data_IF_684929422354
#
_entry.id   IF_684929422354
#
_cell.length_a   1.000
_cell.length_b   1.000
_cell.length_c   1.000
_cell.angle_alpha   90.00
_cell.angle_beta   90.00
_cell.angle_gamma   90.00
#
_symmetry.space_group_name_H-M   'P 1'
#
loop_
_entity.id
_entity.type
_entity.pdbx_description
1 polymer ?
#
# COMPACT_ATOMS: atom_id res chain seq x y z
N UNK A 1 0.72 -13.66 51.70
CA UNK A 1 1.74 -12.19 51.62
C UNK A 1 2.56 -13.06 51.10
N UNK A 2 3.11 -12.35 49.76
CA UNK A 2 3.96 -12.38 48.60
C UNK A 2 5.25 -11.88 49.58
N UNK A 3 6.56 -13.08 49.62
CA UNK A 3 7.63 -12.19 50.18
C UNK A 3 8.35 -11.18 49.35
N UNK A 4 9.05 -10.58 49.96
CA UNK A 4 9.96 -9.52 49.36
C UNK A 4 10.61 -9.76 47.74
N UNK A 5 11.04 -10.74 48.29
CA UNK A 5 12.41 -11.54 46.81
C UNK A 5 11.01 -11.71 45.56
N UNK A 6 10.05 -12.50 46.18
CA UNK A 6 8.98 -12.63 44.75
C UNK A 6 8.28 -11.27 44.24
N UNK A 7 8.31 -10.46 44.73
CA UNK A 7 8.39 -8.56 44.39
C UNK A 7 9.50 -8.42 43.73
N UNK A 8 10.90 -8.43 43.98
CA UNK A 8 11.92 -8.10 43.49
C UNK A 8 11.66 -8.53 42.15
N UNK A 9 11.98 -10.23 41.94
CA UNK A 9 11.97 -10.46 41.11
C UNK A 9 10.42 -10.55 39.50
N UNK A 10 9.70 -10.40 40.31
CA UNK A 10 8.43 -9.91 39.30
C UNK A 10 8.99 -8.30 38.73
N UNK A 11 9.42 -7.27 39.37
CA UNK A 11 9.68 -6.09 39.17
C UNK A 11 10.89 -6.55 38.07
N UNK A 12 11.82 -6.98 38.25
CA UNK A 12 13.25 -7.18 37.58
C UNK A 12 12.87 -7.86 36.47
N UNK A 13 11.97 -8.79 36.24
CA UNK A 13 11.00 -8.98 35.23
C UNK A 13 10.58 -8.13 34.16
N UNK A 14 9.30 -7.75 35.00
CA UNK A 14 8.73 -6.63 34.06
C UNK A 14 9.64 -5.56 33.53
N UNK A 15 10.71 -4.83 34.11
CA UNK A 15 11.77 -4.28 33.77
C UNK A 15 12.82 -4.49 32.69
N UNK A 16 12.99 -6.16 32.42
CA UNK A 16 13.38 -6.93 31.38
C UNK A 16 12.60 -7.08 30.27
N UNK A 17 11.19 -6.79 30.04
CA UNK A 17 10.25 -7.05 29.42
C UNK A 17 10.17 -5.16 28.57
N UNK A 18 9.85 -4.46 29.39
CA UNK A 18 10.33 -3.04 29.01
C UNK A 18 11.02 -2.80 28.14
N UNK A 19 12.44 -3.01 28.67
CA UNK A 19 14.09 -2.85 28.36
C UNK A 19 14.06 -3.14 26.80
N UNK A 20 13.72 -4.54 26.40
CA UNK A 20 13.23 -5.27 25.28
C UNK A 20 12.66 -4.65 24.58
N UNK A 21 11.29 -4.11 25.12
CA UNK A 21 10.41 -3.77 23.95
C UNK A 21 10.65 -2.58 23.84
N UNK A 22 11.14 -1.91 24.23
CA UNK A 22 12.33 -0.71 24.19
C UNK A 22 13.35 -0.62 23.07
N UNK A 23 14.13 -1.80 22.95
CA UNK A 23 15.23 -2.00 22.11
C UNK A 23 14.62 -2.14 20.83
N UNK A 24 13.35 -3.43 20.86
CA UNK A 24 12.87 -3.59 19.59
C UNK A 24 12.53 -2.54 18.38
N UNK A 25 11.64 -1.15 19.37
CA UNK A 25 11.37 -0.11 18.72
C UNK A 25 12.32 0.77 18.52
N UNK A 26 13.53 0.60 19.06
CA UNK A 26 14.17 1.38 18.95
C UNK A 26 14.93 1.09 18.07
N UNK A 27 15.36 -0.38 17.28
CA UNK A 27 15.77 -0.86 15.94
C UNK A 27 15.00 -0.66 15.09
N UNK A 28 13.99 -0.92 15.02
CA UNK A 28 12.57 -0.59 13.91
C UNK A 28 12.57 0.51 13.77
N UNK A 29 12.44 1.90 14.29
CA UNK A 29 12.85 3.56 14.24
C UNK A 29 13.75 3.41 13.33
N UNK A 30 15.33 3.23 14.01
CA UNK A 30 16.60 3.15 12.90
C UNK A 30 16.67 2.68 11.45
N UNK A 31 15.72 1.18 11.60
CA UNK A 31 15.78 0.48 10.50
C UNK A 31 14.47 1.33 9.34
N UNK A 32 13.82 2.03 10.04
CA UNK A 32 12.88 2.89 9.12
C UNK A 32 13.77 3.89 8.69
N UNK A 33 14.08 4.84 9.71
CA UNK A 33 15.20 5.94 9.04
C UNK A 33 15.96 5.65 8.45
N UNK A 34 16.98 4.92 7.68
CA UNK A 34 17.43 4.36 7.11
C UNK A 34 16.95 4.07 5.71
N UNK A 35 15.95 3.38 5.82
CA UNK A 35 15.15 2.84 4.42
C UNK A 35 14.71 3.92 3.83
N UNK A 36 13.71 4.60 4.75
CA UNK A 36 13.24 6.08 4.01
C UNK A 36 14.85 6.98 3.42
N UNK A 37 15.84 7.25 4.42
CA UNK A 37 17.07 7.82 3.70
C UNK A 37 17.28 7.29 2.10
N UNK A 38 17.38 5.96 1.99
CA UNK A 38 17.62 4.76 0.48
C UNK A 38 16.41 5.02 0.09
N UNK A 39 15.36 5.29 0.23
CA UNK A 39 14.42 5.52 -1.08
C UNK A 39 14.03 6.90 -1.62
N UNK A 40 14.51 7.86 -0.59
CA UNK A 40 14.79 9.64 -0.70
C UNK A 40 15.77 9.30 -1.83
N UNK A 41 17.05 9.22 -1.69
CA UNK A 41 18.56 9.12 -2.14
C UNK A 41 18.04 8.75 -3.96
N UNK A 42 17.64 7.83 -4.06
CA UNK A 42 17.73 6.87 -5.55
C UNK A 42 17.16 7.80 -6.74
N UNK A 43 15.45 8.30 -6.30
CA UNK A 43 15.14 9.11 -7.20
C UNK A 43 15.90 10.77 -7.05
N UNK A 44 16.25 11.42 -5.91
CA UNK A 44 16.83 12.62 -5.92
C UNK A 44 18.41 12.56 -6.31
N UNK A 45 19.18 11.63 -6.56
CA UNK A 45 20.28 11.24 -7.21
C UNK A 45 20.10 10.97 -8.97
N UNK A 46 18.68 10.46 -8.92
CA UNK A 46 18.24 10.67 -10.59
C UNK A 46 18.01 11.60 -10.88
N UNK A 47 17.69 12.89 -10.43
CA UNK A 47 16.84 14.22 -10.95
C UNK A 47 17.78 15.05 -10.77
N UNK A 48 19.08 14.97 -10.05
CA UNK A 48 20.41 15.73 -10.10
C UNK A 48 20.78 15.38 -11.53
N UNK A 49 21.47 13.79 -11.38
CA UNK A 49 21.98 13.27 -12.81
C UNK A 49 21.22 13.86 -14.02
N UNK A 50 20.04 13.87 -14.61
CA UNK A 50 19.41 14.48 -15.74
C UNK A 50 19.63 15.78 -15.43
N UNK A 51 19.75 16.89 -14.61
CA UNK A 51 19.63 17.88 -14.65
C UNK A 51 20.97 18.29 -14.92
N UNK A 52 22.15 17.66 -14.11
CA UNK A 52 23.70 18.23 -14.27
C UNK A 52 24.38 17.88 -16.21
N UNK A 53 23.89 16.54 -16.76
CA UNK A 53 23.58 16.44 -18.12
C UNK A 53 22.84 17.64 -18.50
N UNK A 54 21.79 17.88 -18.98
CA UNK A 54 21.43 19.52 -19.45
C UNK A 54 21.88 20.23 -19.63
N UNK A 55 22.53 20.53 -18.50
CA UNK A 55 23.65 21.55 -18.03
C UNK A 55 24.82 21.47 -18.83
N UNK A 56 25.40 20.06 -18.84
CA UNK A 56 26.66 19.75 -19.44
C UNK A 56 26.37 19.99 -21.34
N UNK A 57 25.63 20.45 -21.80
CA UNK A 57 25.09 20.58 -23.17
C UNK A 57 24.05 19.97 -23.90
N UNK A 58 23.48 18.85 -23.16
CA UNK A 58 22.17 17.83 -23.74
C UNK A 58 21.33 19.05 -23.58
N UNK A 59 21.26 19.77 -22.72
CA UNK A 59 19.92 21.02 -23.22
C UNK A 59 19.90 21.40 -24.83
N UNK A 60 21.15 21.67 -25.14
CA UNK A 60 21.18 22.11 -26.74
C UNK A 60 20.54 21.11 -27.64
N UNK A 61 20.75 19.47 -27.29
CA UNK A 61 20.78 18.24 -28.09
C UNK A 61 18.83 18.23 -27.74
N UNK A 62 18.39 18.71 -28.96
CA UNK A 62 16.63 18.39 -29.62
C UNK A 62 16.55 16.98 -29.47
N UNK A 63 17.11 15.62 -29.68
CA UNK A 63 16.88 14.68 -29.63
C UNK A 63 16.70 13.61 -28.21
N UNK A 64 17.35 14.41 -27.18
CA UNK A 64 17.89 14.00 -25.61
C UNK A 64 16.87 14.96 -24.94
N UNK A 65 17.13 16.28 -24.99
CA UNK A 65 16.54 16.91 -24.19
C UNK A 65 15.31 16.94 -23.34
N UNK A 66 14.27 16.50 -24.20
CA UNK A 66 12.75 16.01 -23.69
C UNK A 66 12.64 14.50 -22.89
N UNK A 67 13.20 13.81 -23.17
CA UNK A 67 13.49 12.79 -22.74
C UNK A 67 14.44 12.57 -21.14
N UNK A 68 15.36 13.45 -20.97
CA UNK A 68 15.96 13.99 -19.54
C UNK A 68 14.88 14.78 -18.74
N UNK A 69 14.62 15.51 -19.39
CA UNK A 69 13.25 16.23 -18.68
C UNK A 69 12.25 15.80 -17.79
N UNK A 70 11.71 14.89 -18.90
CA UNK A 70 10.89 13.82 -18.47
C UNK A 70 10.82 13.12 -17.32
N UNK A 71 12.54 12.58 -17.50
CA UNK A 71 13.05 11.90 -16.86
C UNK A 71 12.84 12.20 -15.25
N UNK A 72 13.54 13.33 -15.12
CA UNK A 72 13.55 14.18 -13.81
C UNK A 72 12.46 14.61 -13.10
N UNK A 73 11.54 14.65 -14.37
CA UNK A 73 9.79 14.99 -13.96
C UNK A 73 9.60 13.40 -12.82
N UNK A 74 10.12 12.62 -13.74
CA UNK A 74 9.33 11.58 -12.98
C UNK A 74 10.23 10.84 -11.56
N UNK A 75 11.49 11.12 -11.67
CA UNK A 75 11.94 11.42 -10.28
C UNK A 75 11.26 12.31 -9.13
N UNK A 76 11.07 13.01 -9.43
CA UNK A 76 10.49 14.43 -8.57
C UNK A 76 8.68 13.89 -8.17
N UNK A 77 7.96 13.79 -8.93
CA UNK A 77 6.98 12.58 -8.31
C UNK A 77 7.08 11.55 -7.65
N UNK A 78 8.09 10.83 -7.88
CA UNK A 78 8.38 9.76 -7.12
C UNK A 78 8.95 10.61 -5.74
N UNK A 79 9.86 11.31 -5.30
CA UNK A 79 9.85 11.73 -4.49
C UNK A 79 8.43 12.76 -3.72
N UNK A 80 7.38 13.08 -4.34
CA UNK A 80 6.45 13.62 -4.06
C UNK A 80 5.69 12.65 -3.29
N UNK A 81 5.36 11.10 -3.83
CA UNK A 81 4.86 9.90 -3.40
C UNK A 81 4.79 9.54 -2.31
N UNK A 82 6.94 9.27 -2.33
CA UNK A 82 7.33 9.40 -0.85
C UNK A 82 7.03 9.59 0.17
N UNK A 83 6.99 11.07 0.24
CA UNK A 83 6.77 11.88 1.21
C UNK A 83 5.43 11.99 1.74
N UNK A 84 4.37 12.16 0.98
CA UNK A 84 2.82 11.81 1.06
C UNK A 84 2.62 10.43 1.53
N UNK A 85 3.21 9.16 1.41
CA UNK A 85 3.05 7.79 1.97
C UNK A 85 3.66 8.23 3.24
N UNK A 86 5.10 8.35 3.49
CA UNK A 86 5.57 8.96 4.86
C UNK A 86 4.84 9.84 6.03
N UNK A 87 3.82 10.98 5.64
CA UNK A 87 3.02 11.70 6.13
C UNK A 87 1.90 10.89 6.74
N UNK A 88 1.13 10.27 6.10
CA UNK A 88 0.10 9.71 5.97
C UNK A 88 1.24 8.00 7.05
N UNK A 89 1.56 7.35 6.80
CA UNK A 89 2.13 6.79 8.26
C UNK A 89 2.83 7.07 9.66
N UNK A 90 2.84 8.37 9.45
CA UNK A 90 3.27 9.05 10.48
C UNK A 90 2.04 9.40 10.99
N UNK A 91 1.40 9.71 10.71
CA UNK A 91 -0.57 10.22 11.42
C UNK A 91 -0.81 9.03 11.82
N UNK A 92 -0.97 8.36 11.52
CA UNK A 92 -1.66 6.53 11.59
C UNK A 92 -0.96 6.09 12.99
N UNK A 93 0.74 6.32 12.90
CA UNK A 93 1.36 6.12 13.71
C UNK A 93 0.90 6.69 15.67
N UNK A 94 0.51 7.86 15.35
CA UNK A 94 0.09 8.94 16.14
C UNK A 94 -0.92 8.39 17.01
N UNK A 95 -2.26 7.71 15.75
CA UNK A 95 -3.27 7.36 16.08
C UNK A 95 -3.90 8.59 15.54
N UNK A 96 -3.50 9.58 15.18
CA UNK A 96 -4.36 11.28 14.41
C UNK A 96 -4.94 10.98 13.51
N UNK A 97 -5.34 9.81 12.94
CA UNK A 97 -6.17 10.06 11.24
C UNK A 97 -7.59 10.29 12.21
N UNK A 98 -7.84 11.37 12.02
CA UNK A 98 -9.11 11.99 11.90
C UNK A 98 -9.59 11.24 10.38
N UNK A 99 -11.04 9.94 10.80
CA UNK A 99 -11.67 9.77 9.69
C UNK A 99 -12.92 10.70 9.43
N UNK A 100 -12.95 10.80 8.29
CA UNK A 100 -13.88 11.32 7.82
C UNK A 100 -14.91 10.56 7.09
N UNK A 101 -15.42 9.29 7.84
CA UNK A 101 -16.44 8.57 7.69
C UNK A 101 -18.13 9.17 6.77
N UNK A 102 -18.60 8.44 6.02
CA UNK A 102 -19.47 8.69 5.37
C UNK A 102 -20.18 7.49 4.60
N UNK A 103 -21.31 7.62 4.21
CA UNK A 103 -22.05 6.61 2.98
C UNK A 103 -22.13 6.50 1.93
N UNK A 104 -21.12 5.85 1.28
CA UNK A 104 -20.81 5.75 -0.11
C UNK A 104 -21.46 4.08 -0.81
N UNK A 105 -21.93 4.48 -2.27
CA UNK A 105 -21.39 3.09 -2.95
C UNK A 105 -19.99 2.63 -3.12
N UNK A 106 -19.66 1.68 -2.61
CA UNK A 106 -18.24 0.58 -3.20
C UNK A 106 -18.03 0.48 -4.79
N UNK A 107 -18.95 -0.14 -5.14
CA UNK A 107 -18.91 -0.80 -6.72
C UNK A 107 -18.95 0.49 -7.66
N UNK A 108 -19.43 1.57 -6.97
CA UNK A 108 -18.98 3.00 -7.48
C UNK A 108 -17.52 3.47 -7.57
N UNK A 109 -17.19 3.30 -6.22
CA UNK A 109 -15.90 3.83 -5.90
C UNK A 109 -14.88 3.30 -6.84
N UNK A 110 -14.76 1.76 -6.58
CA UNK A 110 -14.04 0.76 -7.51
C UNK A 110 -14.29 1.01 -8.90
N UNK A 111 -15.29 1.19 -9.43
CA UNK A 111 -15.59 1.69 -11.02
C UNK A 111 -14.53 2.64 -11.37
N UNK A 112 -14.72 3.69 -10.28
CA UNK A 112 -14.06 5.06 -10.43
C UNK A 112 -11.90 4.63 -10.24
N UNK A 113 -11.89 3.99 -9.22
CA UNK A 113 -10.43 3.34 -9.60
C UNK A 113 -9.96 2.69 -10.77
N UNK A 114 -10.87 1.96 -11.29
CA UNK A 114 -10.87 1.07 -12.69
C UNK A 114 -10.73 2.43 -13.67
N UNK A 115 -11.21 3.07 -13.93
CA UNK A 115 -11.08 4.56 -15.32
C UNK A 115 -9.51 5.16 -14.81
N UNK A 116 -9.75 5.31 -13.73
CA UNK A 116 -8.34 6.23 -13.41
C UNK A 116 -7.14 5.36 -13.85
N UNK A 117 -6.78 3.90 -13.79
CA UNK A 117 -6.18 2.96 -14.23
C UNK A 117 -5.78 3.07 -15.61
N UNK A 118 -6.91 3.14 -16.20
CA UNK A 118 -6.79 2.46 -17.49
C UNK A 118 -5.57 2.89 -18.41
N UNK A 119 -5.00 4.10 -18.33
CA UNK A 119 -3.95 3.90 -18.92
C UNK A 119 -2.73 3.23 -18.38
N UNK A 120 -2.57 2.75 -17.42
CA UNK A 120 -1.71 1.77 -16.99
C UNK A 120 -1.58 0.57 -16.93
N UNK A 121 -3.27 -0.20 -17.05
CA UNK A 121 -3.79 -1.50 -17.52
C UNK A 121 -3.34 -1.78 -18.96
N UNK A 122 -3.29 -0.50 -19.93
CA UNK A 122 -3.10 -0.90 -21.01
C UNK A 122 -1.80 -1.23 -21.77
N UNK A 123 -0.74 -0.73 -20.83
CA UNK A 123 0.94 -0.89 -20.94
C UNK A 123 1.18 -2.05 -21.26
N UNK A 124 0.64 -3.23 -19.62
CA UNK A 124 1.16 -4.84 -19.61
C UNK A 124 -0.09 -5.72 -20.15
N UNK A 125 -1.42 -4.99 -20.70
CA UNK A 125 -2.44 -5.49 -21.71
C UNK A 125 -3.03 -6.04 -20.78
N UNK A 126 -3.22 -6.10 -18.81
CA UNK A 126 -3.94 -6.13 -18.01
C UNK A 126 -5.92 -5.90 -17.86
N UNK A 127 -6.31 -6.95 -18.02
CA UNK A 127 -7.82 -6.53 -17.97
C UNK A 127 -8.41 -6.55 -16.17
N UNK A 128 -9.41 -5.41 -15.72
CA UNK A 128 -9.48 -5.22 -14.77
C UNK A 128 -10.82 -5.38 -15.11
N UNK A 129 -11.74 -6.08 -14.13
CA UNK A 129 -13.03 -6.45 -14.23
C UNK A 129 -13.76 -6.85 -12.95
N UNK A 130 -15.21 -6.61 -12.84
CA UNK A 130 -15.64 -7.33 -11.81
C UNK A 130 -16.02 -8.95 -11.65
N UNK A 131 -16.26 -9.44 -10.79
CA UNK A 131 -16.60 -10.73 -10.81
C UNK A 131 -17.88 -11.21 -11.05
N UNK A 132 -18.69 -10.28 -11.06
CA UNK A 132 -20.03 -10.25 -11.63
C UNK A 132 -20.36 -8.57 -12.16
N UNK A 133 -21.80 -9.08 -12.68
CA UNK A 133 -22.84 -7.47 -12.78
C UNK A 133 -23.30 -7.15 -11.59
N UNK A 134 -22.91 -5.94 -11.21
CA UNK A 134 -23.55 -5.70 -10.00
C UNK A 134 -24.98 -4.39 -10.25
N UNK A 135 -26.28 -5.16 -10.01
CA UNK A 135 -27.65 -4.61 -10.52
C UNK A 135 -27.90 -3.55 -9.09
N UNK A 136 -27.35 -3.11 -8.51
CA UNK A 136 -27.83 -2.67 -7.11
C UNK A 136 -26.62 -2.26 -6.38
N UNK A 137 -26.25 -0.67 -6.23
CA UNK A 137 -25.17 -0.65 -4.91
C UNK A 137 -25.44 -1.21 -3.81
N UNK A 138 -23.96 -1.34 -3.49
CA UNK A 138 -23.70 -1.68 -2.33
C UNK A 138 -22.84 -0.64 -1.19
N UNK A 139 -23.76 0.31 -0.34
CA UNK A 139 -23.58 1.15 0.88
C UNK A 139 -22.67 0.34 1.66
N UNK A 140 -21.24 1.21 1.94
CA UNK A 140 -20.50 0.98 3.30
C UNK A 140 -20.55 2.44 4.26
N UNK A 141 -20.02 2.28 5.39
CA UNK A 141 -19.69 3.31 5.83
C UNK A 141 -18.03 3.35 6.39
N UNK A 142 -17.38 4.11 5.63
CA UNK A 142 -15.90 4.71 5.71
C UNK A 142 -15.63 5.83 5.51
N UNK A 143 -14.47 6.11 5.56
CA UNK A 143 -13.98 7.34 5.08
C UNK A 143 -13.69 6.96 3.58
N UNK A 144 -14.69 7.73 2.46
CA UNK A 144 -14.48 7.35 1.15
C UNK A 144 -12.93 7.76 0.26
N UNK A 145 -12.38 8.67 0.86
CA UNK A 145 -11.01 8.71 0.08
C UNK A 145 -9.53 8.18 0.77
N UNK A 146 -9.61 8.23 1.73
CA UNK A 146 -9.04 6.45 1.98
C UNK A 146 -9.47 5.43 2.15
N UNK A 147 -10.48 4.43 2.07
CA UNK A 147 -10.29 3.55 1.00
C UNK A 147 -10.64 3.53 -0.31
N UNK A 148 -10.77 4.21 -1.14
CA UNK A 148 -9.97 4.99 -2.54
C UNK A 148 -8.90 4.46 -2.76
N UNK A 149 -7.77 5.09 -1.38
CA UNK A 149 -6.46 4.97 -1.16
C UNK A 149 -6.15 3.48 -1.41
N UNK A 150 -6.79 2.36 -0.60
CA UNK A 150 -7.28 1.42 -0.16
C UNK A 150 -7.21 0.80 -1.93
N UNK A 151 -8.18 0.83 -2.28
CA UNK A 151 -8.42 0.28 -3.24
C UNK A 151 -7.54 0.37 -4.78
N UNK A 152 -6.69 1.71 -4.62
CA UNK A 152 -6.16 1.67 -5.68
C UNK A 152 -4.43 1.09 -5.31
N UNK A 153 -4.22 1.33 -3.69
CA UNK A 153 -3.06 0.76 -3.99
C UNK A 153 -2.99 -0.63 -4.43
N UNK A 154 -3.94 -1.50 -3.81
CA UNK A 154 -4.46 -3.21 -4.16
C UNK A 154 -4.26 -3.37 -5.66
N UNK A 155 -4.74 -2.29 -6.72
CA UNK A 155 -5.11 -2.74 -7.86
C UNK A 155 -3.83 -2.44 -8.97
N UNK A 156 -3.11 -1.23 -8.17
CA UNK A 156 -1.80 -1.11 -8.59
C UNK A 156 -0.81 -1.85 -8.10
N UNK A 157 -1.02 -2.78 -7.16
CA UNK A 157 0.06 -3.77 -6.90
C UNK A 157 -0.50 -5.21 -7.68
N UNK A 158 -1.62 -5.39 -7.97
CA UNK A 158 -2.03 -6.53 -9.53
C UNK A 158 -1.57 -6.25 -10.22
N UNK A 159 -1.56 -4.73 -10.85
CA UNK A 159 -1.40 -4.57 -12.01
C UNK A 159 0.53 -4.76 -12.18
N UNK A 160 1.45 -4.48 -11.07
CA UNK A 160 2.77 -4.55 -11.13
C UNK A 160 3.38 -5.97 -11.34
N UNK A 161 2.76 -6.53 -10.54
CA UNK A 161 3.42 -8.17 -10.23
C UNK A 161 2.39 -8.88 -10.96
N UNK A 162 1.23 -8.60 -11.54
CA UNK A 162 0.56 -9.07 -12.77
C UNK A 162 1.16 -9.43 -14.38
N UNK A 163 0.78 -10.57 -14.40
CA UNK A 163 1.48 -11.15 -15.68
C UNK A 163 1.12 -10.68 -16.93
N UNK A 164 1.59 -9.98 -17.91
CA UNK A 164 1.47 -9.61 -19.04
C UNK A 164 0.01 -10.58 -19.80
N UNK A 165 -1.04 -9.86 -20.07
CA UNK A 165 -2.21 -10.28 -20.70
C UNK A 165 -3.09 -10.87 -19.80
N UNK A 166 -2.51 -10.69 -18.42
CA UNK A 166 -3.46 -11.30 -17.33
C UNK A 166 -4.90 -10.70 -16.83
N UNK A 167 -5.71 -10.83 -15.54
CA UNK A 167 -6.98 -10.37 -15.16
C UNK A 167 -6.70 -9.91 -13.53
N UNK A 168 -7.43 -9.12 -13.39
CA UNK A 168 -7.18 -8.42 -12.23
C UNK A 168 -9.27 -8.42 -11.81
N UNK A 169 -9.72 -9.09 -10.42
CA UNK A 169 -10.86 -9.43 -10.86
C UNK A 169 -11.25 -8.46 -9.67
N UNK A 170 -12.15 -8.21 -9.18
CA UNK A 170 -12.45 -7.42 -7.96
C UNK A 170 -13.79 -7.79 -7.63
N UNK A 171 -14.37 -8.45 -6.25
CA UNK A 171 -15.72 -8.61 -5.73
C UNK A 171 -15.76 -8.19 -4.42
N UNK A 172 -16.95 -8.20 -4.68
CA UNK A 172 -17.69 -7.33 -3.48
C UNK A 172 -18.89 -8.10 -2.84
N UNK A 173 -18.98 -8.64 -1.42
CA UNK A 173 -19.92 -9.91 -0.76
C UNK A 173 -20.54 -9.07 0.27
N UNK A 174 -21.73 -9.14 0.56
CA UNK A 174 -22.59 -9.12 1.79
C UNK A 174 -22.09 -10.05 2.81
N UNK A 175 -21.53 -10.23 4.25
CA UNK A 175 -20.89 -10.96 4.92
C UNK A 175 -22.13 -10.96 5.97
N UNK A 176 -22.18 -11.91 7.05
CA UNK A 176 -22.60 -11.65 8.12
C UNK A 176 -22.21 -10.82 8.92
N UNK A 177 -23.14 -10.38 10.04
CA UNK A 177 -22.88 -9.10 11.14
C UNK A 177 -22.42 -7.54 10.99
N UNK A 178 -23.26 -7.02 9.53
CA UNK A 178 -23.29 -5.79 8.91
C UNK A 178 -22.07 -5.54 8.27
N UNK A 179 -21.53 -6.58 7.78
CA UNK A 179 -19.93 -6.28 6.88
C UNK A 179 -20.26 -6.55 5.75
N UNK A 180 -19.33 -5.44 4.70
CA UNK A 180 -18.72 -5.89 3.06
C UNK A 180 -17.57 -6.61 3.20
N UNK A 181 -17.28 -7.65 2.58
CA UNK A 181 -15.62 -8.29 2.14
C UNK A 181 -15.58 -8.01 0.58
N UNK A 182 -13.77 -6.67 0.41
CA UNK A 182 -13.96 -6.73 -0.87
C UNK A 182 -12.77 -7.57 -1.25
N UNK A 183 -12.10 -8.17 -2.00
CA UNK A 183 -11.27 -9.04 -2.71
C UNK A 183 -10.66 -8.58 -4.17
N UNK A 184 -9.63 -8.06 -4.03
CA UNK A 184 -8.49 -8.35 -5.40
C UNK A 184 -8.36 -9.12 -5.23
N UNK A 185 -8.42 -9.95 -6.24
CA UNK A 185 -7.78 -11.35 -6.88
C UNK A 185 -7.01 -10.94 -8.30
N UNK A 186 -5.78 -11.68 -8.32
CA UNK A 186 -4.79 -11.32 -9.95
C UNK A 186 -4.38 -12.83 -9.88
N UNK A 187 -3.88 -12.87 -11.43
CA UNK A 187 -3.74 -14.26 -11.81
C UNK A 187 -1.91 -13.86 -12.09
N UNK A 188 -1.36 -13.06 -11.26
CA UNK A 188 -0.29 -12.79 -11.38
C UNK A 188 1.00 -14.21 -10.85
N UNK A 189 1.89 -13.54 -10.47
CA UNK A 189 3.14 -14.17 -10.30
C UNK A 189 2.84 -14.67 -8.98
N UNK A 190 1.90 -14.70 -7.97
CA UNK A 190 1.91 -15.34 -6.76
C UNK A 190 2.75 -14.95 -5.27
N UNK A 191 2.68 -15.13 -4.70
CA UNK A 191 4.26 -14.80 -3.18
C UNK A 191 4.12 -15.97 -2.62
N UNK A 192 5.73 -16.29 -2.79
CA UNK A 192 6.14 -17.52 -1.49
C UNK A 192 5.59 -17.43 0.01
N UNK A 193 4.87 -18.22 0.70
CA UNK A 193 4.65 -18.26 1.79
C UNK A 193 5.19 -17.85 2.95
N UNK A 194 6.65 -17.85 3.22
CA UNK A 194 7.42 -17.30 3.87
C UNK A 194 7.14 -15.70 3.96
N UNK A 195 6.95 -15.13 2.84
CA UNK A 195 6.98 -13.66 2.57
C UNK A 195 5.81 -13.33 3.27
N UNK A 196 4.79 -13.62 3.32
CA UNK A 196 2.80 -13.38 3.51
C UNK A 196 3.06 -12.74 4.74
N UNK A 197 3.48 -12.83 5.75
CA UNK A 197 3.63 -12.11 7.09
C UNK A 197 4.11 -11.34 6.86
N UNK A 198 5.41 -11.01 6.20
CA UNK A 198 5.52 -9.69 6.06
C UNK A 198 5.25 -8.81 5.45
N UNK A 199 4.34 -8.89 4.29
CA UNK A 199 4.02 -7.91 3.38
C UNK A 199 3.51 -6.61 3.36
N UNK A 200 2.86 -6.51 4.98
CA UNK A 200 2.07 -5.13 5.13
C UNK A 200 3.62 -4.72 6.29
N UNK A 201 4.47 -5.03 6.01
CA UNK A 201 5.94 -4.18 6.84
C UNK A 201 5.72 -3.07 5.75
N UNK A 202 6.70 -1.89 6.53
CA UNK A 202 7.38 -0.92 6.15
C UNK A 202 8.29 -1.02 4.93
N UNK A 203 8.73 -0.73 4.06
CA UNK A 203 9.38 -0.64 3.24
C UNK A 203 9.92 -2.31 2.75
N UNK A 204 9.20 -3.54 3.31
CA UNK A 204 9.29 -4.58 2.81
C UNK A 204 9.09 -4.89 1.55
N UNK A 205 9.63 -6.09 0.62
CA UNK A 205 9.21 -6.14 -0.98
C UNK A 205 10.12 -7.77 -0.79
N UNK A 206 9.27 -8.88 -1.62
CA UNK A 206 9.60 -9.91 -1.97
C UNK A 206 10.82 -10.06 -2.50
N UNK A 207 11.30 -8.73 -3.63
CA UNK A 207 12.30 -9.09 -4.73
C UNK A 207 13.15 -7.65 -4.21
N UNK A 208 14.32 -7.66 -4.12
CA UNK A 208 14.77 -6.33 -3.78
C UNK A 208 15.85 -5.89 -5.14
N UNK A 209 15.95 -7.26 -6.13
CA UNK A 209 16.84 -7.14 -7.26
C UNK A 209 16.15 -6.66 -8.86
N UNK A 210 14.58 -7.21 -8.97
CA UNK A 210 14.28 -6.99 -10.04
C UNK A 210 13.10 -5.70 -10.39
N UNK A 211 12.81 -5.69 -9.28
CA UNK A 211 11.24 -4.53 -8.78
C UNK A 211 12.08 -3.02 -8.91
N UNK A 212 13.40 -3.18 -8.85
CA UNK A 212 13.24 -1.29 -9.04
C UNK A 212 13.48 -0.91 -10.16
N UNK A 213 13.33 -1.25 -11.41
CA UNK A 213 12.78 -1.08 -12.59
C UNK A 213 11.24 -0.20 -12.57
N UNK A 214 10.18 -0.83 -11.83
CA UNK A 214 8.93 -0.88 -11.88
C UNK A 214 8.44 0.41 -10.76
N UNK A 215 9.36 0.72 -9.77
CA UNK A 215 9.35 1.64 -9.07
C UNK A 215 8.17 0.89 -7.58
N UNK A 216 8.20 1.60 -6.61
CA UNK A 216 7.41 1.58 -5.48
C UNK A 216 8.50 1.07 -3.90
N UNK A 217 8.10 2.63 -2.97
CA UNK A 217 8.50 2.05 -1.78
C UNK A 217 8.02 1.40 -0.89
N UNK A 218 7.57 0.10 -1.22
CA UNK A 218 6.87 -0.85 -0.28
C UNK A 218 6.08 -0.18 0.99
N UNK A 219 5.80 0.66 0.77
CA UNK A 219 4.76 1.31 1.64
C UNK A 219 3.60 1.11 1.71
N UNK A 220 2.75 1.19 0.03
CA UNK A 220 1.89 0.69 -0.16
C UNK A 220 0.61 -0.01 0.57
N UNK A 221 1.19 -1.65 0.61
CA UNK A 221 0.60 -2.47 1.70
C UNK A 221 0.68 -2.32 2.89
N UNK A 222 1.26 -1.61 3.89
CA UNK A 222 1.75 -1.06 4.70
C UNK A 222 0.43 0.26 5.67
N UNK A 223 0.40 0.85 4.49
CA UNK A 223 -1.12 2.07 4.03
C UNK A 223 -2.41 1.31 4.00
N UNK A 224 -2.50 0.34 3.33
CA UNK A 224 -3.72 -0.30 3.41
C UNK A 224 -4.24 -1.17 4.44
N UNK A 225 -3.13 -1.59 5.40
CA UNK A 225 -3.37 -2.54 6.76
C UNK A 225 -3.31 -1.66 7.34
N UNK A 226 -2.76 -0.13 7.76
CA UNK A 226 -3.30 0.89 8.68
C UNK A 226 -4.39 1.79 8.18
N UNK A 227 -4.59 1.94 7.51
CA UNK A 227 -6.39 2.22 7.15
C UNK A 227 -7.39 1.69 7.48
N UNK A 228 -7.01 0.08 7.26
CA UNK A 228 -8.10 -0.84 7.27
C UNK A 228 -8.18 -0.94 9.03
N UNK A 229 -6.79 -1.27 9.34
CA UNK A 229 -7.17 -0.95 10.80
C UNK A 229 -7.64 0.41 11.48
N UNK A 230 -7.52 1.56 10.93
CA UNK A 230 -8.15 2.43 11.57
C UNK A 230 -9.24 2.82 11.20
N UNK A 231 -10.21 1.67 10.87
CA UNK A 231 -11.59 1.62 10.17
C UNK A 231 -11.99 0.69 11.48
N UNK A 232 -11.35 -0.06 12.10
CA UNK A 232 -11.57 -0.91 13.04
C UNK A 232 -11.82 -2.42 12.35
N UNK A 233 -11.10 -2.47 11.14
CA UNK A 233 -11.75 -4.08 10.08
C UNK A 233 -10.65 -4.47 9.81
N UNK A 234 -10.23 -5.57 9.07
CA UNK A 234 -9.55 -6.70 9.16
C UNK A 234 -9.03 -6.76 7.46
N UNK A 235 -7.65 -6.79 7.09
CA UNK A 235 -7.17 -7.56 5.86
C UNK A 235 -7.05 -8.52 6.15
N UNK A 236 -6.77 -9.63 4.60
CA UNK A 236 -6.30 -10.33 4.28
C UNK A 236 -5.58 -10.67 3.32
N UNK A 237 -4.77 -11.93 3.29
CA UNK A 237 -4.09 -11.97 1.91
C UNK A 237 -3.77 -13.54 2.02
N UNK A 238 -3.76 -14.13 0.89
CA UNK A 238 -4.16 -15.75 0.27
C UNK A 238 -3.07 -15.38 -1.06
N UNK A 239 -2.19 -16.33 -1.50
CA UNK A 239 -1.57 -16.26 -2.49
C UNK A 239 -0.75 -17.57 -2.75
N UNK A 240 -0.41 -17.99 -4.03
CA UNK A 240 0.09 -19.38 -4.41
C UNK A 240 0.61 -18.90 -5.77
N UNK A 241 2.26 -19.42 -5.87
CA UNK A 241 2.97 -19.29 -6.77
C UNK A 241 2.65 -19.43 -7.98
N UNK A 242 3.10 -18.66 -9.24
CA UNK A 242 2.59 -19.13 -10.68
C UNK A 242 0.83 -18.89 -10.80
N UNK A 243 0.40 -18.70 -9.49
CA UNK A 243 -1.16 -18.82 -9.70
C UNK A 243 -1.63 -17.66 -9.66
N UNK A 244 -0.71 -16.70 -8.35
CA UNK A 244 -1.67 -15.85 -8.43
C UNK A 244 -2.12 -14.77 -6.84
N UNK A 245 -2.66 -13.87 -6.48
CA UNK A 245 -2.55 -13.32 -5.23
C UNK A 245 -4.28 -12.26 -4.77
N UNK A 246 -4.49 -12.90 -3.83
CA UNK A 246 -5.66 -12.27 -3.22
C UNK A 246 -5.82 -11.20 -1.93
N UNK A 247 -5.98 -10.34 -2.30
CA UNK A 247 -6.14 -9.50 -1.02
C UNK A 247 -7.41 -9.07 -0.82
N UNK A 248 -8.55 -9.09 0.27
CA UNK A 248 -9.62 -9.02 0.65
C UNK A 248 -9.78 -8.63 2.20
N UNK A 249 -10.70 -7.74 1.78
CA UNK A 249 -10.55 -6.37 3.15
C UNK A 249 -11.78 -6.05 3.89
N UNK A 250 -12.39 -6.23 4.96
CA UNK A 250 -13.86 -5.93 5.32
C UNK A 250 -14.30 -4.42 5.29
N UNK A 251 -15.59 -3.79 5.47
CA UNK A 251 -15.55 -2.93 5.50
C UNK A 251 -17.37 -2.61 6.45
N UNK A 252 -17.09 -1.60 7.28
CA UNK A 252 -18.81 -1.46 8.15
C UNK A 252 -20.03 -1.68 6.83
N UNK A 253 -21.12 -2.23 6.57
CA UNK A 253 -22.14 -2.23 5.58
C UNK A 253 -22.92 -1.00 6.35
N UNK A 254 -23.29 -0.27 5.42
CA UNK A 254 -24.34 1.19 5.44
C UNK A 254 -25.35 0.52 5.64
N UNK A 255 -26.01 1.07 7.15
CA UNK A 255 -27.87 1.04 7.19
C UNK A 255 -28.45 1.85 6.36
N UNK A 256 -28.09 2.29 5.76
CA UNK A 256 -29.00 3.91 5.09
C UNK A 256 -28.33 3.56 3.66
N UNK A 257 -29.39 4.02 3.06
CA UNK A 257 -28.87 4.77 1.04
C UNK A 257 -28.29 5.79 1.14
N UNK A 258 -27.16 6.04 0.49
CA UNK A 258 -26.79 7.54 0.35
C UNK A 258 -27.97 8.33 0.11
N UNK A 259 -27.96 9.49 0.70
CA UNK A 259 -28.97 9.88 -0.31
C UNK A 259 -28.66 10.74 -1.16
#
# INVERSE_FOLDING_TARGET
MRTLTEEIEKFAKDKKIEIDTLKVREEYRKDFLGNVSHELKTPLFTVQGYIETLLDGALNDKSVRKKYLQRANKGVERLIYIVRDLDLITKLEVGDLNLEKETFDIVELIQSVFDLLEMKVEKKNITLTFDMEYSAPIYVYADKDKIQQVVTNLLVNSIKYGRRDGTTEVSVENLIQNKVIVRVTDNGEGIPKRHIHRLFERFYRVDQSGSRSEGGSGLGLAIVKHIIEAHEEKIYVESEIEVGSEFSFTLEKSKVAAE
#
